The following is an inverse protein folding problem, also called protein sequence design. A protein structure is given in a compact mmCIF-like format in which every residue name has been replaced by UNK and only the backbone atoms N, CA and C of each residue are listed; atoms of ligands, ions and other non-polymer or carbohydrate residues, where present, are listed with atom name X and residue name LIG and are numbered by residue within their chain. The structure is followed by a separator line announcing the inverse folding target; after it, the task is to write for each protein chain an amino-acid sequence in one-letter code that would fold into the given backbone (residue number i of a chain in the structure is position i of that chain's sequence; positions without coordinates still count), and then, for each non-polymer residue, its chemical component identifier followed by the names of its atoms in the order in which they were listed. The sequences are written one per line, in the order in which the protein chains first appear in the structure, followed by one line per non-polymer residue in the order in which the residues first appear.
data_IF_441871309909
#
_entry.id   IF_441871309909
#
_cell.length_a   1.000
_cell.length_b   1.000
_cell.length_c   1.000
_cell.angle_alpha   90.00
_cell.angle_beta   90.00
_cell.angle_gamma   90.00
#
_symmetry.space_group_name_H-M   'P 1'
#
loop_
_entity.id
_entity.type
_entity.pdbx_description
1 polymer ?
#
# COMPACT_ATOMS: atom_id res chain seq x y z
N UNK A 1 3.77 -0.73 -14.70
CA UNK A 1 3.95 -1.13 -15.94
C UNK A 1 2.71 -0.38 -16.95
N UNK A 2 3.13 0.45 -17.06
CA UNK A 2 2.04 1.49 -18.31
C UNK A 2 2.33 0.83 -19.99
N UNK A 3 0.96 0.28 -19.78
CA UNK A 3 1.32 -0.21 -21.38
C UNK A 3 1.37 0.69 -22.62
N UNK A 4 1.19 2.01 -22.31
CA UNK A 4 1.28 2.52 -23.81
C UNK A 4 0.07 2.49 -24.42
N UNK A 5 -0.66 1.70 -24.43
CA UNK A 5 -2.16 1.24 -25.15
C UNK A 5 -3.31 2.06 -24.76
N UNK A 6 -3.24 2.53 -23.31
CA UNK A 6 -4.42 3.44 -22.95
C UNK A 6 -4.22 4.70 -23.09
N UNK A 7 -4.12 5.57 -23.77
CA UNK A 7 -4.07 7.07 -24.07
C UNK A 7 -5.17 7.86 -22.50
N UNK A 8 -4.74 9.02 -22.73
CA UNK A 8 -5.24 9.76 -21.39
C UNK A 8 -6.78 10.25 -22.04
N UNK A 9 -6.65 10.70 -22.98
CA UNK A 9 -8.28 10.70 -23.96
C UNK A 9 -8.82 9.38 -23.77
N UNK A 10 -8.74 8.12 -23.71
CA UNK A 10 -9.44 7.05 -23.62
C UNK A 10 -9.73 6.88 -22.46
N UNK A 11 -8.61 6.79 -21.47
CA UNK A 11 -9.37 6.98 -19.43
C UNK A 11 -10.11 7.86 -19.48
N UNK A 12 -10.26 9.53 -20.28
CA UNK A 12 -11.35 10.69 -20.07
C UNK A 12 -12.88 10.06 -20.28
N UNK A 13 -12.60 9.57 -21.49
CA UNK A 13 -14.11 9.08 -22.19
C UNK A 13 -14.14 7.89 -21.02
N UNK A 14 -13.44 6.87 -20.33
CA UNK A 14 -13.51 5.66 -19.64
C UNK A 14 -14.64 6.07 -18.26
N UNK A 15 -13.87 7.36 -18.06
CA UNK A 15 -14.55 8.04 -16.69
C UNK A 15 -16.17 8.71 -17.07
N UNK A 16 -16.78 8.84 -18.89
CA UNK A 16 -18.07 9.71 -18.84
C UNK A 16 -17.47 10.84 -18.93
N UNK A 17 -16.08 11.34 -19.00
CA UNK A 17 -15.45 12.82 -19.43
C UNK A 17 -15.70 13.03 -21.28
N UNK A 18 -16.33 13.78 -21.96
CA UNK A 18 -16.51 14.23 -23.20
C UNK A 18 -14.95 15.00 -23.66
N UNK A 19 -14.35 14.77 -24.76
CA UNK A 19 -13.17 15.84 -25.53
C UNK A 19 -13.85 16.95 -25.95
N UNK A 20 -15.14 17.17 -25.99
CA UNK A 20 -15.89 18.13 -26.20
C UNK A 20 -15.86 18.53 -28.22
N UNK A 21 -15.59 17.70 -28.52
CA UNK A 21 -16.45 17.31 -30.39
C UNK A 21 -16.32 15.75 -30.36
N UNK A 22 -17.53 15.94 -30.76
CA UNK A 22 -18.68 14.77 -31.13
C UNK A 22 -18.03 13.41 -31.81
N UNK A 23 -17.55 14.20 -33.33
CA UNK A 23 -16.66 13.00 -33.89
C UNK A 23 -15.42 12.11 -33.70
N UNK A 24 -15.03 13.42 -32.69
CA UNK A 24 -13.31 12.38 -31.95
C UNK A 24 -13.77 11.71 -30.73
N UNK A 25 -15.13 11.59 -30.05
CA UNK A 25 -15.48 10.98 -29.18
C UNK A 25 -15.73 9.56 -29.82
N UNK A 26 -16.86 9.64 -30.59
CA UNK A 26 -17.18 8.49 -31.21
C UNK A 26 -16.11 7.17 -32.02
N UNK A 27 -14.54 8.53 -32.75
CA UNK A 27 -13.58 7.35 -32.72
C UNK A 27 -13.50 6.60 -31.72
N UNK A 28 -12.81 7.83 -30.58
CA UNK A 28 -12.34 7.12 -29.45
C UNK A 28 -12.88 5.92 -28.48
N UNK A 29 -14.42 6.24 -29.14
CA UNK A 29 -15.59 5.08 -28.48
C UNK A 29 -14.99 3.57 -29.13
N UNK A 30 -14.99 3.93 -30.24
CA UNK A 30 -14.95 2.27 -31.14
C UNK A 30 -13.66 2.15 -30.91
N UNK A 31 -12.43 2.76 -30.95
CA UNK A 31 -11.36 2.33 -30.28
C UNK A 31 -10.72 1.49 -29.12
N UNK A 32 -11.61 2.30 -27.75
CA UNK A 32 -11.61 1.48 -26.26
C UNK A 32 -12.61 0.51 -26.97
N UNK A 33 -13.52 0.38 -27.70
CA UNK A 33 -14.16 -1.07 -27.58
C UNK A 33 -13.59 -1.93 -28.07
N UNK A 34 -13.06 -1.69 -29.39
CA UNK A 34 -12.01 -2.79 -30.01
C UNK A 34 -10.59 -3.44 -28.91
N UNK A 35 -10.02 -2.71 -28.16
CA UNK A 35 -8.90 -2.31 -27.21
C UNK A 35 -9.95 -3.65 -25.85
N UNK A 36 -11.10 -3.12 -25.47
CA UNK A 36 -11.50 -4.01 -24.59
C UNK A 36 -11.79 -5.18 -24.91
N UNK A 37 -12.46 -5.49 -26.12
CA UNK A 37 -12.47 -6.65 -26.95
C UNK A 37 -11.64 -7.83 -27.01
N UNK A 38 -10.67 -7.19 -27.15
CA UNK A 38 -9.35 -7.73 -27.47
C UNK A 38 -8.44 -8.04 -25.93
N UNK A 39 -8.91 -7.14 -24.82
CA UNK A 39 -8.39 -7.77 -23.62
C UNK A 39 -9.47 -8.74 -22.77
N UNK A 40 -10.89 -8.87 -23.05
CA UNK A 40 -11.22 -9.73 -23.03
C UNK A 40 -11.57 -10.93 -23.26
N UNK A 41 -11.39 -10.86 -24.70
CA UNK A 41 -10.76 -12.54 -25.42
C UNK A 41 -9.75 -13.14 -24.73
N UNK A 42 -8.36 -12.19 -24.67
CA UNK A 42 -7.02 -12.70 -23.84
C UNK A 42 -7.33 -12.95 -22.80
N UNK A 43 -7.55 -12.62 -22.04
CA UNK A 43 -8.58 -12.91 -20.36
C UNK A 43 -9.05 -14.24 -20.21
N UNK A 44 -10.22 -14.42 -21.05
CA UNK A 44 -10.50 -15.59 -21.76
C UNK A 44 -9.68 -16.96 -21.98
N UNK A 45 -8.89 -16.55 -22.93
CA UNK A 45 -7.80 -17.50 -23.54
C UNK A 45 -6.80 -17.78 -22.87
N UNK A 46 -6.04 -16.85 -21.59
CA UNK A 46 -5.56 -17.36 -20.03
C UNK A 46 -6.25 -17.58 -19.58
N UNK A 47 -7.43 -18.30 -19.01
CA UNK A 47 -8.53 -18.66 -18.43
C UNK A 47 -8.41 -17.98 -17.11
N UNK A 48 -8.38 -16.51 -16.91
CA UNK A 48 -9.12 -15.64 -16.17
C UNK A 48 -10.37 -15.88 -15.76
N UNK A 49 -10.98 -15.39 -16.97
CA UNK A 49 -12.75 -15.27 -16.98
C UNK A 49 -13.08 -16.09 -17.74
N UNK A 50 -14.45 -16.41 -17.51
CA UNK A 50 -15.64 -17.11 -18.05
C UNK A 50 -16.70 -16.44 -18.31
N UNK A 51 -16.89 -16.94 -19.39
CA UNK A 51 -18.43 -16.43 -19.76
C UNK A 51 -19.20 -17.46 -20.12
N UNK A 52 -20.37 -17.31 -19.25
CA UNK A 52 -21.16 -18.49 -19.13
C UNK A 52 -22.47 -17.40 -20.18
N UNK A 53 -23.36 -17.67 -20.81
CA UNK A 53 -24.55 -17.35 -21.36
C UNK A 53 -25.69 -17.64 -20.16
N UNK A 54 -26.47 -16.63 -19.62
CA UNK A 54 -27.23 -16.95 -18.44
C UNK A 54 -28.17 -18.03 -18.37
N UNK A 55 -28.59 -18.42 -17.23
CA UNK A 55 -29.00 -19.81 -17.26
C UNK A 55 -30.58 -19.57 -18.06
N UNK A 56 -30.97 -20.21 -18.72
CA UNK A 56 -32.30 -20.44 -19.86
C UNK A 56 -33.43 -20.73 -18.04
N UNK A 57 -33.89 -20.08 -17.70
CA UNK A 57 -35.03 -20.49 -16.93
C UNK A 57 -36.49 -21.46 -17.50
N UNK A 58 -36.09 -22.86 -16.66
CA UNK A 58 -37.30 -23.32 -17.18
C UNK A 58 -38.72 -22.41 -17.53
N UNK A 59 -38.62 -22.87 -18.49
CA UNK A 59 -40.27 -22.20 -19.36
C UNK A 59 -41.36 -22.92 -17.97
N UNK A 60 -41.92 -22.05 -16.66
CA UNK A 60 -42.81 -22.28 -15.67
C UNK A 60 -43.46 -21.15 -15.12
N UNK A 61 -43.54 -19.37 -15.52
CA UNK A 61 -44.24 -18.62 -15.04
C UNK A 61 -44.31 -17.47 -16.45
N UNK A 62 -45.80 -17.56 -16.76
CA UNK A 62 -46.23 -16.95 -17.72
C UNK A 62 -46.39 -15.31 -17.46
N UNK A 63 -45.76 -14.51 -17.74
CA UNK A 63 -45.44 -13.11 -17.77
C UNK A 63 -46.60 -12.41 -18.01
N UNK A 64 -47.65 -12.07 -16.82
CA UNK A 64 -48.98 -11.49 -16.99
C UNK A 64 -48.32 -9.94 -17.36
N UNK A 65 -48.33 -9.14 -18.18
CA UNK A 65 -47.42 -8.26 -18.67
C UNK A 65 -48.68 -7.37 -19.24
N UNK A 66 -48.90 -6.36 -18.86
CA UNK A 66 -50.24 -5.27 -19.19
C UNK A 66 -49.23 -4.28 -20.91
N UNK A 67 -50.33 -3.74 -20.87
CA UNK A 67 -49.77 -2.67 -22.29
C UNK A 67 -49.10 -1.55 -21.77
N UNK A 68 -47.52 -1.55 -21.70
CA UNK A 68 -47.07 -0.15 -21.97
C UNK A 68 -45.30 -0.70 -21.62
N UNK A 69 -44.75 -1.64 -21.58
CA UNK A 69 -43.59 -1.89 -21.16
C UNK A 69 -42.89 -2.62 -22.36
N UNK A 70 -42.39 -1.48 -23.17
CA UNK A 70 -42.15 -1.62 -24.47
C UNK A 70 -39.76 -2.10 -24.15
N UNK A 71 -39.85 -3.14 -24.95
CA UNK A 71 -38.68 -4.17 -24.92
C UNK A 71 -37.51 -3.16 -24.45
N UNK A 72 -36.67 -3.18 -23.56
CA UNK A 72 -35.05 -3.33 -23.47
C UNK A 72 -34.67 -3.82 -24.34
N UNK A 73 -34.21 -3.59 -25.65
CA UNK A 73 -33.49 -4.44 -26.25
C UNK A 73 -32.34 -5.00 -25.89
N UNK A 74 -32.22 -6.17 -25.61
CA UNK A 74 -30.87 -7.40 -26.24
C UNK A 74 -29.89 -6.41 -26.18
N UNK A 75 -29.29 -5.83 -25.64
CA UNK A 75 -27.74 -5.38 -25.41
C UNK A 75 -27.23 -6.54 -24.17
N UNK A 76 -27.10 -7.63 -25.10
CA UNK A 76 -25.87 -8.29 -24.42
C UNK A 76 -25.39 -8.36 -22.53
N UNK A 77 -26.58 -9.06 -21.94
CA UNK A 77 -26.19 -9.40 -20.60
C UNK A 77 -25.14 -11.01 -20.08
N UNK A 78 -23.71 -10.46 -20.80
CA UNK A 78 -22.92 -10.98 -21.04
C UNK A 78 -22.32 -11.25 -19.31
N UNK A 79 -22.63 -12.27 -18.51
CA UNK A 79 -21.88 -12.47 -16.78
C UNK A 79 -20.63 -12.84 -17.10
N UNK A 80 -19.82 -12.09 -17.10
CA UNK A 80 -18.28 -12.59 -16.27
C UNK A 80 -18.28 -12.72 -15.02
N UNK A 81 -17.80 -14.14 -15.23
CA UNK A 81 -17.85 -14.64 -14.20
C UNK A 81 -15.72 -15.31 -13.86
N UNK A 82 -15.14 -14.69 -12.67
CA UNK A 82 -14.21 -15.43 -12.42
C UNK A 82 -13.48 -16.26 -12.20
N UNK A 83 -12.42 -16.58 -12.62
CA UNK A 83 -11.84 -18.31 -12.17
C UNK A 83 -11.47 -17.98 -10.85
N UNK A 84 -10.90 -19.12 -10.37
CA UNK A 84 -10.01 -19.26 -9.40
C UNK A 84 -8.96 -18.88 -9.56
N UNK A 85 -8.11 -19.12 -10.87
CA UNK A 85 -6.70 -18.46 -10.98
C UNK A 85 -7.13 -16.84 -10.99
N UNK A 86 -8.02 -16.39 -11.43
CA UNK A 86 -8.06 -15.03 -11.93
C UNK A 86 -8.16 -14.42 -10.26
N UNK A 87 -9.01 -14.79 -9.56
CA UNK A 87 -9.37 -14.46 -7.75
C UNK A 87 -7.60 -14.82 -7.17
N UNK A 88 -6.85 -16.43 -7.52
CA UNK A 88 -5.25 -16.22 -6.78
C UNK A 88 -4.59 -14.87 -7.62
N UNK A 89 -4.34 -14.74 -8.90
CA UNK A 89 -3.63 -14.00 -9.43
C UNK A 89 -3.96 -12.19 -8.98
N UNK A 90 -5.35 -12.11 -8.79
CA UNK A 90 -5.51 -10.52 -7.82
C UNK A 90 -5.06 -10.64 -6.52
N UNK A 91 -5.67 -11.62 -5.90
CA UNK A 91 -4.73 -11.80 -4.59
C UNK A 91 -3.19 -12.25 -4.59
N UNK A 92 -2.57 -12.25 -5.44
CA UNK A 92 -1.27 -11.88 -5.27
C UNK A 92 -0.30 -11.04 -5.65
N UNK A 93 -1.28 -10.43 -6.37
CA UNK A 93 -0.90 -8.54 -7.28
C UNK A 93 -1.35 -7.49 -6.17
N UNK A 94 -2.60 -7.72 -5.43
CA UNK A 94 -2.75 -6.77 -3.88
C UNK A 94 -2.03 -7.10 -3.05
N UNK A 95 -1.23 -8.36 -2.96
CA UNK A 95 -0.79 -8.76 -1.86
C UNK A 95 0.83 -8.44 -2.08
N UNK A 96 1.36 -8.23 -2.95
CA UNK A 96 2.57 -8.51 -3.82
C UNK A 96 2.70 -6.38 -3.82
N UNK A 97 1.40 -5.46 -3.79
CA UNK A 97 1.11 -4.17 -3.98
C UNK A 97 1.70 -3.46 -2.36
N UNK A 98 0.87 -4.28 -1.78
CA UNK A 98 0.50 -4.10 -0.15
C UNK A 98 2.15 -4.40 0.19
N UNK A 99 2.70 -5.42 0.74
CA UNK A 99 3.71 -5.93 0.80
C UNK A 99 5.11 -5.49 -0.22
N UNK A 100 4.82 -4.53 -1.06
CA UNK A 100 6.00 -3.94 -1.96
C UNK A 100 5.78 -2.43 -1.36
N UNK A 101 4.72 -1.98 -0.73
CA UNK A 101 4.69 -0.60 0.04
C UNK A 101 5.38 -1.01 1.51
N UNK A 102 5.12 -2.06 1.80
CA UNK A 102 5.76 -2.63 3.20
C UNK A 102 7.47 -2.61 3.45
N UNK A 103 8.14 -2.57 2.26
CA UNK A 103 9.63 -3.16 1.97
C UNK A 103 9.88 -1.56 2.44
N UNK A 104 10.25 -1.17 3.38
CA UNK A 104 11.57 -0.53 3.86
C UNK A 104 11.57 -0.54 6.00
N UNK A 105 10.67 -0.21 6.16
CA UNK A 105 10.15 -0.20 7.69
C UNK A 105 9.59 -1.18 8.22
N UNK A 106 10.06 -1.48 9.38
CA UNK A 106 9.76 -2.78 10.44
C UNK A 106 8.22 -1.77 10.87
N UNK A 107 7.25 -2.64 11.07
CA UNK A 107 6.04 -2.11 12.10
C UNK A 107 6.81 -1.72 12.95
N UNK A 108 6.44 -0.02 13.17
CA UNK A 108 7.15 0.25 14.35
C UNK A 108 8.21 1.24 14.44
N UNK A 109 9.44 0.93 13.76
CA UNK A 109 10.26 1.58 13.54
C UNK A 109 10.49 2.23 12.43
N UNK A 110 10.87 3.20 12.28
CA UNK A 110 10.95 4.82 11.52
C UNK A 110 12.19 4.58 11.07
N UNK A 111 13.08 4.07 10.00
CA UNK A 111 14.36 4.51 9.88
C UNK A 111 14.31 5.70 9.77
N UNK A 112 15.46 7.21 9.96
CA UNK A 112 15.55 7.86 9.99
C UNK A 112 16.88 8.14 9.25
N UNK A 113 17.06 9.30 8.44
CA UNK A 113 18.51 9.22 8.07
C UNK A 113 19.33 10.52 8.83
N UNK A 114 18.61 10.99 9.99
CA UNK A 114 19.68 11.55 11.14
C UNK A 114 20.44 9.99 12.31
N UNK A 115 21.57 10.85 12.15
CA UNK A 115 22.41 10.06 13.21
C UNK A 115 22.02 10.24 14.97
N UNK A 116 21.97 9.59 15.98
CA UNK A 116 21.69 9.83 17.65
C UNK A 116 22.70 9.10 18.13
N UNK A 117 23.11 9.40 19.16
CA UNK A 117 23.84 9.23 20.35
C UNK A 117 23.72 8.01 20.96
N UNK A 118 23.55 7.07 20.66
CA UNK A 118 22.95 5.75 20.83
C UNK A 118 23.79 4.55 21.35
N UNK A 119 22.95 3.29 21.88
CA UNK A 119 23.98 1.89 22.83
C UNK A 119 24.71 1.26 21.87
N UNK A 120 23.61 1.64 20.43
CA UNK A 120 23.94 0.25 19.46
C UNK A 120 24.77 1.55 18.06
N UNK A 121 26.30 1.31 18.75
CA UNK A 121 27.51 2.24 17.64
C UNK A 121 27.57 1.20 16.50
N UNK A 122 27.01 2.12 15.33
CA UNK A 122 27.36 1.30 13.86
C UNK A 122 27.77 2.61 13.41
N UNK A 123 28.20 3.52 13.96
CA UNK A 123 28.74 4.60 12.79
C UNK A 123 30.52 5.38 13.79
N UNK A 124 31.08 5.56 12.82
CA UNK A 124 32.51 6.73 13.14
C UNK A 124 31.97 7.53 14.69
N UNK A 125 32.93 7.18 15.30
CA UNK A 125 33.03 8.41 16.59
C UNK A 125 32.92 9.89 15.86
N UNK A 126 32.63 10.19 16.73
CA UNK A 126 31.96 11.91 16.76
C UNK A 126 32.41 12.47 18.40
N UNK A 127 33.04 14.09 18.33
CA UNK A 127 33.40 14.75 19.23
C UNK A 127 32.44 15.20 20.38
N UNK A 128 32.19 14.80 21.45
CA UNK A 128 31.21 14.74 22.62
C UNK A 128 30.85 16.37 22.77
N UNK A 129 29.59 16.50 22.13
CA UNK A 129 28.36 18.07 22.80
C UNK A 129 27.65 17.85 23.78
N UNK A 130 27.34 18.71 24.18
CA UNK A 130 26.64 19.10 25.48
C UNK A 130 25.31 18.21 24.94
N UNK A 131 24.65 17.26 25.76
CA UNK A 131 23.41 16.67 25.19
C UNK A 131 23.48 15.74 24.29
N UNK A 132 24.72 14.73 24.03
CA UNK A 132 24.90 13.96 23.40
C UNK A 132 24.45 12.55 24.92
N UNK A 133 24.75 11.41 24.34
CA UNK A 133 24.58 10.15 25.44
C UNK A 133 26.05 9.85 26.00
N UNK A 134 26.69 9.60 27.21
CA UNK A 134 28.17 9.31 27.28
C UNK A 134 28.42 8.05 26.76
N UNK A 135 28.40 7.40 25.56
CA UNK A 135 28.95 6.54 24.74
C UNK A 135 29.74 6.41 24.08
N UNK A 136 31.07 6.70 25.33
CA UNK A 136 32.82 7.04 25.07
C UNK A 136 32.87 6.18 24.00
N UNK A 137 33.75 6.18 23.00
CA UNK A 137 34.52 6.00 22.29
C UNK A 137 36.37 6.05 23.17
N UNK A 138 36.06 5.03 23.98
CA UNK A 138 37.61 4.95 24.69
C UNK A 138 38.73 5.35 24.23
N UNK A 139 38.89 4.49 22.69
CA UNK A 139 39.82 3.86 21.83
C UNK A 139 40.32 5.62 21.16
N UNK A 140 39.34 6.23 20.29
CA UNK A 140 39.00 7.18 19.96
C UNK A 140 39.60 8.67 21.02
N UNK A 141 38.87 8.68 22.10
CA UNK A 141 39.24 9.32 22.99
C UNK A 141 40.77 9.39 23.52
N UNK A 142 40.87 8.15 23.95
CA UNK A 142 42.63 8.18 24.15
C UNK A 142 43.62 8.42 23.17
N UNK A 143 42.95 8.18 22.02
CA UNK A 143 43.96 8.81 20.82
C UNK A 143 44.15 10.02 20.22
N UNK A 144 42.93 10.75 20.53
CA UNK A 144 43.22 12.41 20.57
C UNK A 144 43.64 12.73 21.36
N UNK A 145 43.63 12.19 22.94
CA UNK A 145 44.72 12.88 24.04
C UNK A 145 45.94 12.78 24.07
N UNK A 146 46.18 11.63 23.13
CA UNK A 146 48.06 11.43 22.86
C UNK A 146 48.48 11.58 21.62
N UNK A 147 47.67 12.43 20.83
CA UNK A 147 47.86 13.33 19.86
C UNK A 147 48.11 14.80 20.15
N UNK A 148 47.27 15.27 21.62
CA UNK A 148 47.55 16.34 22.04
C UNK A 148 48.58 16.56 22.49
N UNK A 149 49.20 15.61 23.47
CA UNK A 149 50.18 15.53 24.26
C UNK A 149 51.06 14.99 24.13
N UNK A 150 51.49 14.10 23.24
CA UNK A 150 52.21 13.06 22.97
C UNK A 150 52.62 11.47 23.83
N UNK A 151 53.13 10.99 23.82
CA UNK A 151 53.48 9.68 24.68
C UNK A 151 54.20 9.82 26.02
N UNK A 152 53.63 11.15 26.51
CA UNK A 152 53.62 10.94 28.13
C UNK A 152 52.76 10.51 29.04
N UNK A 153 53.08 9.75 30.52
CA UNK A 153 52.39 9.03 31.01
C UNK A 153 52.38 9.90 32.38
N UNK A 154 51.30 10.14 33.49
CA UNK A 154 50.10 10.42 32.85
C UNK A 154 49.58 10.77 32.05
N UNK A 155 48.72 10.44 31.23
CA UNK A 155 47.68 11.19 30.10
C UNK A 155 47.01 12.09 30.55
N UNK A 156 46.89 13.75 30.36
CA UNK A 156 45.60 14.44 30.62
C UNK A 156 45.07 14.27 29.78
N UNK A 157 43.28 13.76 30.42
CA UNK A 157 42.43 13.96 29.43
C UNK A 157 41.69 15.26 29.71
N UNK A 158 41.23 16.27 28.69
CA UNK A 158 40.45 17.13 28.49
C UNK A 158 39.25 16.84 27.91
N UNK A 159 38.47 17.69 28.34
CA UNK A 159 37.24 17.75 27.50
C UNK A 159 36.79 17.47 25.98
N UNK A 160 37.82 18.12 25.03
CA UNK A 160 37.76 18.63 23.70
C UNK A 160 38.45 17.19 23.42
N UNK A 161 38.74 16.11 24.02
CA UNK A 161 39.35 15.21 23.76
C UNK A 161 38.40 14.07 23.62
N UNK A 162 37.20 13.79 24.09
CA UNK A 162 35.82 13.07 24.80
C UNK A 162 35.11 12.80 23.13
N UNK A 163 35.13 11.50 23.23
CA UNK A 163 34.58 11.03 21.48
C UNK A 163 33.48 10.21 21.74
N UNK A 164 32.51 10.55 21.35
CA UNK A 164 30.72 9.33 21.36
C UNK A 164 30.76 8.48 20.64
N UNK A 165 29.85 7.31 20.72
CA UNK A 165 29.65 6.34 19.66
C UNK A 165 28.77 6.79 18.66
N UNK A 166 28.32 6.95 17.64
CA UNK A 166 27.57 7.22 17.03
C UNK A 166 26.35 6.03 16.24
N UNK A 167 24.94 6.34 16.69
CA UNK A 167 24.21 4.94 16.43
C UNK A 167 22.76 5.62 15.44
N UNK A 168 22.05 5.02 14.87
CA UNK A 168 21.52 5.19 14.32
C UNK A 168 20.16 5.79 14.92
N UNK A 169 19.81 6.96 14.66
CA UNK A 169 18.35 7.24 15.16
C UNK A 169 16.83 6.04 14.68
N UNK A 170 16.81 5.65 15.55
CA UNK A 170 15.44 4.66 15.53
C UNK A 170 14.13 5.77 15.85
N UNK A 171 13.37 6.34 14.87
CA UNK A 171 12.28 6.78 15.41
C UNK A 171 11.03 5.77 16.13
N UNK A 172 10.71 5.51 17.30
CA UNK A 172 9.30 5.15 17.50
C UNK A 172 7.89 5.70 17.74
N UNK A 173 7.61 4.60 16.56
CA UNK A 173 6.02 5.31 16.92
C UNK A 173 5.14 4.29 17.63
N UNK A 174 4.00 5.14 18.73
CA UNK A 174 3.42 3.96 19.33
C UNK A 174 1.38 4.45 18.80
N UNK A 175 0.97 3.21 18.12
CA UNK A 175 -0.58 3.78 17.68
C UNK A 175 -1.36 2.86 18.90
N UNK A 176 -2.25 3.81 19.57
CA UNK A 176 -3.21 3.66 20.58
C UNK A 176 -4.73 3.44 19.64
N UNK A 177 -4.95 2.16 19.53
CA UNK A 177 -6.56 2.40 19.23
C UNK A 177 -7.21 2.12 20.67
N UNK A 178 -8.78 2.46 20.58
CA UNK A 178 -9.36 2.90 21.89
C UNK A 178 -10.83 2.30 21.04
N UNK A 179 -11.65 1.55 21.42
CA UNK A 179 -12.88 0.47 21.04
C UNK A 179 -13.82 1.15 22.10
N UNK A 180 -14.91 1.61 21.34
CA UNK A 180 -15.95 1.77 21.98
C UNK A 180 -17.01 0.40 22.89
N UNK A 181 -17.26 0.07 23.97
CA UNK A 181 -17.77 -0.59 24.63
C UNK A 181 -19.23 -0.15 24.94
N UNK A 182 -19.87 0.78 24.78
CA UNK A 182 -20.99 1.04 24.94
C UNK A 182 -22.18 0.13 24.86
N UNK A 183 -23.73 0.10 25.38
CA UNK A 183 -24.87 -0.85 24.98
C UNK A 183 -24.83 -0.78 23.47
N UNK A 184 -24.77 0.43 22.79
CA UNK A 184 -25.48 0.71 21.33
C UNK A 184 -24.22 0.44 20.19
N UNK A 185 -23.13 -0.16 20.80
CA UNK A 185 -22.10 -1.29 19.82
C UNK A 185 -22.58 -2.85 19.75
N UNK A 186 -23.19 -3.42 21.04
CA UNK A 186 -23.61 -4.70 21.23
C UNK A 186 -25.01 -5.35 21.46
N UNK A 187 -25.78 -4.20 21.47
CA UNK A 187 -27.15 -4.51 21.04
C UNK A 187 -28.41 -4.11 20.42
N UNK A 188 -27.70 -2.82 19.54
CA UNK A 188 -28.62 -2.56 18.60
C UNK A 188 -28.37 -2.60 17.27
N UNK A 189 -29.54 -4.36 17.43
CA UNK A 189 -29.88 -4.81 15.82
C UNK A 189 -28.26 -5.43 14.76
N UNK A 190 -27.38 -5.10 15.21
CA UNK A 190 -26.44 -5.78 14.21
C UNK A 190 -24.77 -5.44 15.32
N UNK A 191 -24.26 -6.75 15.44
CA UNK A 191 -22.81 -6.48 16.26
C UNK A 191 -21.85 -6.02 15.62
N UNK A 192 -21.60 -4.64 16.32
CA UNK A 192 -20.74 -4.00 15.66
C UNK A 192 -19.55 -4.04 16.02
N UNK A 193 -19.41 -4.49 17.21
CA UNK A 193 -18.18 -4.70 18.55
C UNK A 193 -17.10 -5.65 17.74
N UNK A 194 -17.77 -6.91 17.53
CA UNK A 194 -17.05 -7.94 16.75
C UNK A 194 -15.91 -7.33 15.53
N UNK A 195 -16.73 -7.26 14.65
CA UNK A 195 -15.86 -6.51 13.87
C UNK A 195 -15.10 -5.61 13.97
N UNK A 196 -15.23 -4.30 14.77
CA UNK A 196 -14.18 -3.32 15.16
C UNK A 196 -12.99 -3.97 15.65
N UNK A 197 -13.28 -5.02 16.64
CA UNK A 197 -12.66 -5.49 17.33
C UNK A 197 -10.92 -6.50 16.56
N UNK A 198 -12.05 -7.28 15.51
CA UNK A 198 -11.68 -7.87 14.55
C UNK A 198 -10.46 -7.82 13.43
N UNK A 199 -10.95 -6.24 13.19
CA UNK A 199 -10.09 -5.15 12.52
C UNK A 199 -8.99 -4.53 13.25
N UNK A 200 -9.12 -4.22 14.84
CA UNK A 200 -8.61 -3.95 15.28
C UNK A 200 -7.08 -4.45 15.85
N UNK A 201 -7.53 -6.09 15.70
CA UNK A 201 -6.21 -6.95 16.01
C UNK A 201 -5.77 -7.82 14.35
N UNK A 202 -6.16 -7.10 13.47
CA UNK A 202 -5.47 -7.08 12.23
C UNK A 202 -4.65 -6.06 11.77
N UNK A 203 -4.61 -5.05 12.93
CA UNK A 203 -3.51 -3.78 12.32
C UNK A 203 -2.50 -4.23 13.42
#
# INVERSE_FOLDING_TARGET
MESGQLTPEMLKLLRGESSGDAERDADLQRQLSELLDKIVQRLIEDGYLNVSEAPKMPAGQQPLLGPGGMAKEAAQQVQFNLTEKGIDFLGYRTLKHLLGSIGKSSFGAHETEHLATGIEAEAASKPYEYGDTLNLDVNATLTHALEREGLGVPINLEYEDLQVHQAEYRSSSATVLMLDCSHSMILYGEDRFTPAKKVALAL
#
